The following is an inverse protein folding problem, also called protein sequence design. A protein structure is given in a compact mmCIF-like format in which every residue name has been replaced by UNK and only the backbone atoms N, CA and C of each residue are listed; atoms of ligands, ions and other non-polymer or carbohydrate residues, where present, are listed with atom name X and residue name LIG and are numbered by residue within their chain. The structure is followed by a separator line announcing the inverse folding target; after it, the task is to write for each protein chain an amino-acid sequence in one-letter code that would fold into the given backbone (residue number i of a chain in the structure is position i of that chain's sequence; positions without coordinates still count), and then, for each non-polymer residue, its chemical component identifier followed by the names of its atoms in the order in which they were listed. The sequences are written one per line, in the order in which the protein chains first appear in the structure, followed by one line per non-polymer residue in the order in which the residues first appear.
data_IF_286766340258
#
_entry.id   IF_286766340258
#
_cell.length_a   1.000
_cell.length_b   1.000
_cell.length_c   1.000
_cell.angle_alpha   90.00
_cell.angle_beta   90.00
_cell.angle_gamma   90.00
#
_symmetry.space_group_name_H-M   'P 1'
#
loop_
_entity.id
_entity.type
_entity.pdbx_description
1 polymer ?
#
# COMPACT_ATOMS: atom_id res chain seq x y z
N UNK A 1 -33.55 -11.22 16.15
CA UNK A 1 -33.84 -11.37 15.02
C UNK A 1 -32.29 -10.85 13.68
N UNK A 2 -32.26 -11.87 12.37
CA UNK A 2 -30.81 -11.58 11.80
C UNK A 2 -30.61 -10.68 10.88
N UNK A 3 -29.95 -9.64 11.13
CA UNK A 3 -29.79 -8.43 10.12
C UNK A 3 -28.57 -8.92 9.16
N UNK A 4 -28.94 -8.65 8.17
CA UNK A 4 -28.15 -8.91 6.68
C UNK A 4 -27.62 -7.55 6.18
N UNK A 5 -26.14 -7.61 6.43
CA UNK A 5 -25.68 -6.45 5.68
C UNK A 5 -25.60 -7.26 4.08
N UNK A 6 -25.82 -6.42 3.03
CA UNK A 6 -25.80 -6.53 1.71
C UNK A 6 -23.96 -7.13 1.30
N UNK A 7 -24.38 -8.21 1.46
CA UNK A 7 -22.78 -9.06 0.77
C UNK A 7 -22.65 -7.94 0.22
N UNK A 8 -21.39 -7.74 -0.41
CA UNK A 8 -20.62 -7.32 -1.51
C UNK A 8 -19.92 -8.79 -1.97
N UNK A 9 -20.33 -9.52 -2.92
CA UNK A 9 -19.39 -10.51 -2.79
C UNK A 9 -18.04 -9.64 -3.75
N UNK A 10 -16.69 -9.21 -2.98
CA UNK A 10 -15.18 -8.93 -3.86
C UNK A 10 -15.34 -10.31 -3.92
N UNK A 11 -15.42 -10.94 -4.97
CA UNK A 11 -14.23 -12.00 -5.38
C UNK A 11 -13.37 -12.07 -4.52
N UNK A 12 -12.96 -12.90 -3.56
CA UNK A 12 -11.96 -13.40 -2.58
C UNK A 12 -10.53 -13.66 -3.44
N UNK A 13 -11.03 -13.94 -5.02
CA UNK A 13 -9.87 -14.34 -6.26
C UNK A 13 -10.03 -12.74 -6.09
N UNK A 14 -8.52 -11.86 -5.57
CA UNK A 14 -8.22 -11.03 -6.19
C UNK A 14 -7.73 -11.41 -7.73
N UNK A 15 -8.26 -10.73 -9.15
CA UNK A 15 -7.80 -10.72 -9.99
C UNK A 15 -7.06 -10.43 -10.27
N UNK A 16 -5.63 -10.74 -10.28
CA UNK A 16 -4.26 -10.62 -10.32
C UNK A 16 -4.53 -10.13 -11.76
N UNK A 17 -4.80 -8.98 -12.87
CA UNK A 17 -4.90 -8.92 -14.33
C UNK A 17 -3.35 -8.95 -14.58
N UNK A 18 -3.15 -9.22 -15.87
CA UNK A 18 -2.49 -9.47 -16.54
C UNK A 18 -1.50 -8.60 -16.02
N UNK A 19 -0.23 -9.07 -15.67
CA UNK A 19 1.21 -7.75 -15.18
C UNK A 19 1.15 -6.94 -16.38
N UNK A 20 1.59 -5.77 -16.03
CA UNK A 20 1.93 -4.40 -16.50
C UNK A 20 3.25 -5.12 -17.59
N UNK A 21 3.13 -4.47 -18.85
CA UNK A 21 4.22 -5.25 -19.97
C UNK A 21 5.39 -4.99 -19.82
N UNK A 22 5.67 -3.65 -18.67
CA UNK A 22 7.06 -3.37 -18.28
C UNK A 22 7.38 -4.19 -17.19
N UNK A 23 6.18 -4.81 -16.27
CA UNK A 23 6.56 -5.82 -15.50
C UNK A 23 7.46 -7.06 -15.96
N UNK A 24 6.42 -7.53 -17.17
CA UNK A 24 7.17 -8.34 -18.23
C UNK A 24 8.66 -8.42 -18.64
N UNK A 25 9.08 -7.52 -19.16
CA UNK A 25 10.28 -7.48 -19.79
C UNK A 25 11.19 -7.15 -18.53
N UNK A 26 11.01 -6.45 -17.45
CA UNK A 26 11.66 -6.54 -15.85
C UNK A 26 12.13 -8.50 -15.88
N UNK A 27 11.21 -8.83 -15.75
CA UNK A 27 10.92 -10.50 -15.31
C UNK A 27 12.01 -10.64 -16.10
N UNK A 28 11.59 -10.72 -17.51
CA UNK A 28 12.37 -11.45 -18.62
C UNK A 28 13.62 -11.14 -18.67
N UNK A 29 14.27 -10.32 -18.52
CA UNK A 29 16.05 -9.37 -17.98
C UNK A 29 16.61 -9.92 -17.08
N UNK A 30 15.80 -10.18 -15.59
CA UNK A 30 15.84 -11.03 -14.62
C UNK A 30 16.55 -12.62 -14.64
N UNK A 31 15.14 -12.99 -15.25
CA UNK A 31 15.21 -14.52 -15.85
C UNK A 31 16.62 -14.84 -16.54
N UNK A 32 16.41 -14.11 -17.45
CA UNK A 32 17.35 -14.44 -18.25
C UNK A 32 18.82 -14.75 -18.31
N UNK A 33 19.23 -13.42 -17.05
CA UNK A 33 20.58 -12.68 -16.59
C UNK A 33 20.84 -14.49 -15.21
N UNK A 34 19.91 -14.89 -14.84
CA UNK A 34 20.24 -16.19 -14.09
C UNK A 34 20.11 -17.39 -14.49
N UNK A 35 19.50 -17.31 -15.53
CA UNK A 35 19.62 -18.62 -16.71
C UNK A 35 21.01 -19.19 -17.24
N UNK A 36 21.65 -17.90 -17.74
CA UNK A 36 22.62 -17.47 -18.50
C UNK A 36 23.94 -18.73 -17.69
N UNK A 37 24.07 -17.91 -16.07
CA UNK A 37 24.69 -18.62 -15.53
C UNK A 37 24.73 -20.53 -14.79
N UNK A 38 23.72 -20.83 -15.79
CA UNK A 38 23.59 -21.98 -15.59
C UNK A 38 24.01 -22.96 -16.51
N UNK A 39 24.14 -22.23 -18.00
CA UNK A 39 24.13 -22.77 -19.36
C UNK A 39 25.86 -23.94 -18.92
N UNK A 40 26.63 -23.30 -18.19
CA UNK A 40 28.26 -23.84 -18.16
C UNK A 40 28.51 -24.89 -17.65
N UNK A 41 27.47 -25.87 -16.71
CA UNK A 41 27.71 -26.77 -16.35
C UNK A 41 26.95 -28.30 -16.52
N UNK A 42 28.01 -28.87 -17.72
CA UNK A 42 27.10 -29.86 -18.82
C UNK A 42 26.98 -31.19 -17.80
N UNK A 43 27.35 -31.33 -16.44
CA UNK A 43 28.00 -32.61 -15.93
C UNK A 43 26.88 -32.79 -14.94
N UNK A 44 25.58 -31.61 -14.47
CA UNK A 44 24.44 -32.03 -13.59
C UNK A 44 23.30 -33.21 -14.20
N UNK A 45 22.73 -33.69 -13.30
CA UNK A 45 21.99 -34.64 -13.30
C UNK A 45 20.22 -34.03 -13.75
N UNK A 46 19.36 -34.22 -14.63
CA UNK A 46 18.07 -33.46 -15.23
C UNK A 46 17.28 -33.38 -14.21
N UNK A 47 16.87 -33.88 -12.91
CA UNK A 47 16.06 -33.51 -12.39
C UNK A 47 16.99 -32.52 -11.41
N UNK A 48 17.92 -32.38 -10.92
CA UNK A 48 18.43 -31.28 -10.16
C UNK A 48 18.54 -29.84 -11.44
N UNK A 49 18.40 -30.32 -12.85
CA UNK A 49 18.61 -29.14 -13.33
C UNK A 49 17.13 -28.58 -13.55
N UNK A 50 16.08 -29.44 -13.55
CA UNK A 50 14.41 -28.95 -13.37
C UNK A 50 14.16 -28.06 -12.15
N UNK A 51 15.05 -28.44 -10.40
CA UNK A 51 14.65 -28.49 -9.55
C UNK A 51 15.07 -26.41 -9.84
N UNK A 52 16.30 -26.61 -10.44
CA UNK A 52 17.43 -25.15 -10.20
C UNK A 52 16.47 -24.37 -11.27
N UNK A 53 15.59 -24.52 -12.26
CA UNK A 53 15.17 -23.64 -13.10
C UNK A 53 13.64 -23.32 -12.49
N UNK A 54 12.88 -24.20 -11.38
CA UNK A 54 11.98 -23.98 -11.22
C UNK A 54 12.18 -22.99 -9.71
N UNK A 55 13.53 -23.40 -9.20
CA UNK A 55 13.78 -22.49 -8.08
C UNK A 55 14.23 -20.81 -8.78
N UNK A 56 15.03 -21.01 -9.46
CA UNK A 56 14.99 -19.70 -10.30
C UNK A 56 13.71 -18.82 -10.77
N UNK A 57 12.58 -19.65 -11.08
CA UNK A 57 11.19 -19.07 -11.21
C UNK A 57 10.51 -18.22 -10.48
N UNK A 58 10.67 -18.84 -9.43
CA UNK A 58 9.60 -18.55 -7.83
C UNK A 58 10.54 -17.81 -7.70
N UNK A 59 12.06 -17.65 -7.45
CA UNK A 59 13.19 -16.84 -6.73
C UNK A 59 12.64 -15.42 -7.70
N UNK A 60 13.17 -15.19 -9.03
CA UNK A 60 12.40 -14.25 -10.04
C UNK A 60 11.34 -13.58 -9.64
N UNK A 61 10.31 -14.42 -9.46
CA UNK A 61 8.74 -14.41 -9.12
C UNK A 61 8.60 -13.28 -7.75
N UNK A 62 9.32 -13.87 -7.02
CA UNK A 62 9.68 -13.33 -5.63
C UNK A 62 10.40 -11.38 -5.65
N UNK A 63 11.33 -11.85 -5.98
CA UNK A 63 11.90 -10.68 -6.45
C UNK A 63 10.99 -9.35 -7.06
N UNK A 64 10.66 -9.89 -8.01
CA UNK A 64 9.87 -8.82 -8.29
C UNK A 64 8.89 -8.38 -8.17
N UNK A 65 8.22 -9.21 -7.42
CA UNK A 65 6.72 -9.62 -6.42
C UNK A 65 6.89 -7.72 -5.17
N UNK A 66 8.80 -8.50 -4.42
CA UNK A 66 8.87 -7.61 -3.54
C UNK A 66 9.32 -5.88 -4.34
N UNK A 67 9.57 -6.10 -5.43
CA UNK A 67 10.05 -4.75 -5.96
C UNK A 67 8.87 -3.54 -6.12
N UNK A 68 7.51 -4.78 -6.54
CA UNK A 68 5.95 -4.27 -6.67
C UNK A 68 5.49 -3.74 -5.73
N UNK A 69 5.77 -4.61 -4.72
CA UNK A 69 5.25 -3.97 -3.25
C UNK A 69 5.65 -2.92 -2.40
N UNK A 70 6.87 -2.15 -3.07
CA UNK A 70 7.45 -0.80 -2.73
C UNK A 70 6.12 0.21 -2.99
N UNK A 71 5.22 0.20 -1.59
CA UNK A 71 4.20 1.19 -2.22
C UNK A 71 4.81 2.89 -2.62
N UNK A 72 3.87 3.15 -3.37
CA UNK A 72 4.11 4.46 -3.84
C UNK A 72 4.76 5.54 -2.68
N UNK A 73 5.72 5.79 -2.65
CA UNK A 73 6.32 7.17 -1.66
C UNK A 73 4.99 8.36 -2.15
N UNK A 74 4.74 8.85 -0.88
CA UNK A 74 3.93 9.70 -1.23
C UNK A 74 4.51 11.43 -1.13
N UNK A 75 4.22 11.62 -2.11
CA UNK A 75 4.67 12.92 -2.57
C UNK A 75 5.49 13.98 -1.93
N UNK A 76 4.78 14.02 -0.38
CA UNK A 76 5.26 14.97 0.65
C UNK A 76 6.17 14.56 1.09
N UNK A 77 6.41 12.90 1.43
CA UNK A 77 7.82 12.19 2.26
C UNK A 77 8.82 12.81 1.42
N UNK A 78 10.01 13.39 2.38
CA UNK A 78 11.23 13.23 2.10
C UNK A 78 12.35 11.91 1.59
N UNK A 79 13.05 12.37 0.76
CA UNK A 79 14.14 10.87 0.44
C UNK A 79 14.90 11.14 2.09
N UNK A 80 15.12 11.60 2.91
CA UNK A 80 15.58 11.25 4.20
C UNK A 80 14.62 10.01 4.74
N UNK A 81 13.55 10.97 4.72
CA UNK A 81 12.33 9.72 6.01
C UNK A 81 11.91 8.37 4.83
N UNK A 82 11.97 8.69 3.58
CA UNK A 82 11.82 7.34 3.01
C UNK A 82 12.87 6.18 3.38
N UNK A 83 14.34 6.49 3.21
CA UNK A 83 15.46 5.83 3.67
C UNK A 83 15.43 5.07 4.80
N UNK A 84 15.03 5.90 6.16
CA UNK A 84 14.32 6.13 7.48
C UNK A 84 13.51 4.51 7.07
N UNK A 85 11.92 4.65 6.26
CA UNK A 85 11.49 4.03 6.29
C UNK A 85 11.74 2.24 5.87
N UNK A 86 12.75 2.45 4.84
CA UNK A 86 12.83 1.58 3.73
C UNK A 86 14.06 0.51 5.06
N UNK A 87 14.86 1.13 6.00
CA UNK A 87 15.66 0.90 6.79
C UNK A 87 15.22 -0.20 8.09
N UNK A 88 13.83 0.59 8.55
CA UNK A 88 12.83 -0.20 8.92
C UNK A 88 12.28 -1.14 8.61
N UNK A 89 11.56 -1.14 7.06
CA UNK A 89 11.60 -2.37 6.77
C UNK A 89 12.62 -3.84 6.73
N UNK A 90 14.15 -3.09 6.22
CA UNK A 90 14.69 -4.27 6.14
C UNK A 90 15.32 -5.14 7.79
N UNK A 91 14.81 -3.98 8.78
CA UNK A 91 15.15 -4.88 9.92
C UNK A 91 14.00 -5.44 10.09
N UNK A 92 13.01 -5.35 10.09
CA UNK A 92 11.99 -6.26 9.98
C UNK A 92 11.92 -7.69 9.14
N UNK A 93 12.71 -7.89 7.83
CA UNK A 93 12.90 -8.77 7.20
C UNK A 93 13.89 -9.78 7.89
N UNK A 94 14.79 -9.13 8.44
CA UNK A 94 15.70 -9.67 9.51
C UNK A 94 15.29 -10.41 10.91
N UNK A 95 15.27 -11.41 10.63
CA UNK A 95 14.70 -12.69 11.31
C UNK A 95 15.17 -12.47 13.06
N UNK A 96 16.75 -11.67 13.29
CA UNK A 96 17.31 -11.57 14.23
C UNK A 96 17.40 -9.92 14.44
N UNK A 97 16.58 -9.25 14.32
CA UNK A 97 16.85 -8.08 14.75
C UNK A 97 16.50 -7.67 15.93
N UNK A 98 17.07 -6.54 16.53
CA UNK A 98 17.12 -6.43 18.03
C UNK A 98 15.85 -5.28 18.38
N UNK A 99 14.81 -5.76 18.93
CA UNK A 99 13.69 -5.11 19.12
C UNK A 99 14.21 -3.84 19.42
N UNK A 100 15.08 -3.56 20.27
CA UNK A 100 15.62 -2.02 20.66
C UNK A 100 15.97 -1.38 19.34
N UNK A 101 16.72 -1.75 18.42
CA UNK A 101 17.03 -0.67 17.32
C UNK A 101 15.62 -0.70 16.68
N UNK A 102 15.04 -1.80 16.51
CA UNK A 102 13.78 -1.57 15.51
C UNK A 102 13.03 -0.49 16.62
N UNK A 103 12.62 -0.38 17.13
CA UNK A 103 11.90 0.75 18.44
C UNK A 103 12.37 2.64 17.85
N UNK A 104 14.01 2.25 18.01
CA UNK A 104 14.35 3.44 18.15
C UNK A 104 14.60 3.97 16.33
N UNK A 105 14.42 3.29 14.99
CA UNK A 105 14.10 3.32 14.34
C UNK A 105 12.72 3.56 14.00
N UNK A 106 12.03 2.92 14.54
CA UNK A 106 10.18 3.46 14.54
C UNK A 106 10.12 4.77 14.85
N UNK A 107 10.52 5.27 16.01
CA UNK A 107 10.58 6.30 16.80
C UNK A 107 11.22 7.86 16.05
N UNK A 108 12.25 7.03 14.88
CA UNK A 108 13.05 8.52 14.35
C UNK A 108 12.03 8.57 13.55
N UNK A 109 11.55 7.42 12.67
CA UNK A 109 10.44 7.21 11.52
C UNK A 109 9.39 8.42 11.65
N UNK A 110 8.36 8.05 13.02
CA UNK A 110 7.80 8.81 13.29
C UNK A 110 7.82 10.50 13.50
N UNK A 111 8.98 10.71 13.67
CA UNK A 111 9.61 11.89 13.84
C UNK A 111 9.66 12.67 12.49
N UNK A 112 10.39 12.21 11.54
CA UNK A 112 10.93 12.71 10.36
C UNK A 112 9.26 12.47 9.30
N UNK A 113 8.67 11.58 9.57
CA UNK A 113 7.12 11.99 8.64
C UNK A 113 6.11 12.96 9.72
N UNK A 114 6.39 13.01 10.77
CA UNK A 114 5.67 14.40 11.61
C UNK A 114 6.53 15.71 10.96
N UNK A 115 7.44 15.83 10.49
CA UNK A 115 8.22 16.92 10.46
C UNK A 115 8.08 17.22 8.63
N UNK A 116 7.90 16.20 7.94
CA UNK A 116 7.97 16.19 6.73
C UNK A 116 6.23 16.53 6.07
N UNK A 117 5.42 15.89 7.02
CA UNK A 117 3.77 16.24 6.77
C UNK A 117 3.34 17.55 7.26
N UNK A 118 4.03 18.33 8.53
CA UNK A 118 4.16 19.63 8.78
C UNK A 118 4.92 20.42 8.12
N UNK A 119 5.74 20.40 7.33
CA UNK A 119 6.34 20.78 5.90
C UNK A 119 5.51 21.15 5.01
N UNK A 120 4.63 20.07 4.40
CA UNK A 120 3.80 19.73 3.40
C UNK A 120 2.40 20.74 3.74
N UNK A 121 2.11 20.67 4.87
CA UNK A 121 1.06 21.58 5.67
C UNK A 121 1.54 22.94 5.38
N UNK A 122 2.48 23.42 5.79
CA UNK A 122 2.77 25.03 5.60
C UNK A 122 2.84 25.47 4.67
N UNK A 123 3.67 24.30 3.36
CA UNK A 123 3.44 25.34 1.86
C UNK A 123 2.19 25.01 1.60
N UNK A 124 0.87 24.20 2.28
CA UNK A 124 -0.52 24.40 1.70
C UNK A 124 -1.04 25.88 1.97
N UNK A 125 -0.68 26.04 3.43
CA UNK A 125 -0.83 27.50 4.07
C UNK A 125 -0.62 28.42 3.33
N UNK A 126 0.83 28.67 3.06
CA UNK A 126 1.32 29.80 1.95
C UNK A 126 0.67 29.63 0.72
N UNK A 127 0.39 28.30 0.17
CA UNK A 127 -0.66 28.72 -0.91
C UNK A 127 -1.57 29.39 -0.87
N UNK A 128 -2.06 29.00 0.09
CA UNK A 128 -3.80 29.52 0.88
C UNK A 128 -3.34 31.26 0.85
N UNK A 129 -2.33 31.51 1.66
CA UNK A 129 -2.27 32.87 2.05
C UNK A 129 -2.09 33.33 0.73
N UNK A 130 -1.42 32.71 -0.39
CA UNK A 130 -1.07 33.46 -1.80
C UNK A 130 -2.36 33.46 -2.48
N UNK A 131 -2.93 32.77 -2.74
CA UNK A 131 -4.47 32.38 -3.49
C UNK A 131 -4.85 33.64 -2.84
N UNK A 132 -5.47 33.90 -1.48
CA UNK A 132 -5.85 34.80 -0.60
C UNK A 132 -5.76 36.62 -1.24
N UNK A 133 -4.70 36.48 -1.02
CA UNK A 133 -3.88 38.32 -1.43
C UNK A 133 -4.40 38.07 -3.23
N UNK A 134 -4.15 37.14 -3.63
CA UNK A 134 -4.27 37.19 -5.69
C UNK A 134 -5.77 37.53 -5.80
N UNK A 135 -6.50 37.00 -5.15
CA UNK A 135 -8.08 36.74 -5.13
C UNK A 135 -8.41 35.05 -6.08
N UNK A 136 -7.69 34.78 -6.10
CA UNK A 136 -7.88 33.35 -6.47
C UNK A 136 -8.99 32.74 -5.99
N UNK A 137 -10.07 32.49 -5.46
CA UNK A 137 -11.44 32.20 -4.83
C UNK A 137 -11.20 30.86 -5.02
N UNK A 138 -11.30 30.37 -6.32
CA UNK A 138 -11.92 28.87 -6.55
C UNK A 138 -10.45 28.10 -6.25
N UNK A 139 -9.03 28.79 -6.59
CA UNK A 139 -7.58 27.74 -6.14
C UNK A 139 -7.42 27.68 -4.75
N UNK A 140 -8.11 29.24 -3.64
CA UNK A 140 -7.88 29.16 -2.56
C UNK A 140 -9.02 27.83 -1.72
N UNK A 141 -10.57 27.73 -2.08
CA UNK A 141 -11.09 26.69 -1.92
C UNK A 141 -11.20 25.40 -1.91
N UNK A 142 -10.33 25.44 -3.09
CA UNK A 142 -9.39 23.68 -3.62
C UNK A 142 -8.53 23.39 -2.91
N UNK A 143 -7.63 24.16 -1.91
CA UNK A 143 -6.43 24.31 -1.19
C UNK A 143 -7.08 23.54 0.08
N UNK A 144 -7.87 24.83 0.35
CA UNK A 144 -8.39 24.54 1.61
C UNK A 144 -9.34 23.04 2.19
N UNK A 145 -9.95 23.04 1.03
CA UNK A 145 -10.90 21.37 0.52
C UNK A 145 -9.76 20.35 1.01
N UNK A 146 -8.23 20.39 0.32
CA UNK A 146 -7.49 19.38 -0.12
C UNK A 146 -7.13 18.42 1.62
N UNK A 147 -7.23 20.11 2.51
CA UNK A 147 -7.03 19.60 3.86
C UNK A 147 -7.33 19.23 4.99
N UNK A 148 -9.35 20.22 4.42
CA UNK A 148 -10.19 20.29 5.87
C UNK A 148 -11.17 18.73 5.30
N UNK A 149 -10.75 18.04 3.82
CA UNK A 149 -11.67 17.02 3.66
C UNK A 149 -12.02 16.14 4.56
N UNK A 150 -12.37 15.39 5.86
CA UNK A 150 -12.63 14.63 6.83
C UNK A 150 -13.45 13.08 5.88
N UNK A 151 -12.24 12.14 6.17
CA UNK A 151 -12.88 11.06 5.63
C UNK A 151 -14.47 10.23 5.67
N UNK A 152 -15.29 10.42 5.07
CA UNK A 152 -16.85 9.66 4.77
C UNK A 152 -16.71 8.31 4.50
N UNK A 153 -17.06 7.98 5.70
CA UNK A 153 -17.17 6.18 5.53
C UNK A 153 -18.10 6.22 4.41
N UNK A 154 -18.33 5.34 3.52
CA UNK A 154 -19.46 4.86 2.47
C UNK A 154 -20.35 4.27 3.96
N UNK A 155 -21.73 5.17 4.36
CA UNK A 155 -22.60 3.94 5.15
C UNK A 155 -23.22 2.92 4.19
N UNK A 156 -23.22 2.01 4.21
CA UNK A 156 -24.48 0.79 3.40
C UNK A 156 -25.60 0.62 4.19
N UNK A 157 -26.82 1.25 3.06
CA UNK A 157 -28.12 0.66 3.90
C UNK A 157 -28.39 -0.51 4.61
N UNK A 158 -28.78 -1.01 5.74
CA UNK A 158 -28.98 -1.79 6.40
C UNK A 158 -30.52 -2.66 6.02
N UNK A 159 -30.42 -3.66 5.86
CA UNK A 159 -32.16 -4.41 5.49
C UNK A 159 -32.17 -5.27 6.82
N UNK A 160 -33.28 -5.39 7.36
CA UNK A 160 -33.86 -6.46 7.92
C UNK A 160 -33.97 -7.70 6.96
N UNK A 161 -34.34 -8.88 7.92
CA UNK A 161 -34.80 -10.05 7.41
C UNK A 161 -35.70 -10.21 6.12
N UNK A 162 -36.47 -8.94 6.50
CA UNK A 162 -37.55 -8.76 5.32
C UNK A 162 -36.92 -8.29 3.93
N UNK A 163 -36.29 -7.16 4.42
CA UNK A 163 -35.26 -7.00 2.61
C UNK A 163 -35.99 -5.31 3.28
N UNK A 164 -36.85 -4.75 3.94
CA UNK A 164 -37.26 -3.37 4.30
C UNK A 164 -35.73 -2.57 4.45
N UNK A 165 -35.57 -1.73 4.23
CA UNK A 165 -34.51 -0.43 4.77
C UNK A 165 -34.36 0.18 6.02
N UNK A 166 -33.27 -0.11 6.57
CA UNK A 166 -33.91 0.49 8.28
C UNK A 166 -32.45 1.92 7.91
N UNK A 167 -33.61 3.29 7.98
CA UNK A 167 -32.98 4.44 7.87
C UNK A 167 -32.89 5.09 8.89
N UNK A 168 -33.32 4.50 10.05
CA UNK A 168 -33.54 5.45 11.40
C UNK A 168 -32.49 4.73 12.35
N UNK A 169 -31.93 5.28 12.73
CA UNK A 169 -30.60 4.78 14.17
C UNK A 169 -30.87 3.83 15.14
N UNK A 170 -32.16 4.27 15.96
CA UNK A 170 -32.78 3.52 17.09
C UNK A 170 -32.80 2.51 16.29
N UNK A 171 -33.43 1.95 15.24
CA UNK A 171 -34.01 0.58 14.87
C UNK A 171 -32.54 0.03 14.59
N UNK A 172 -31.49 -0.01 14.53
CA UNK A 172 -30.22 -0.30 14.17
C UNK A 172 -29.86 -0.99 15.49
N UNK A 173 -29.93 0.17 16.25
CA UNK A 173 -29.46 -0.30 17.89
C UNK A 173 -29.86 -1.60 18.76
N UNK A 174 -31.23 -1.61 18.42
CA UNK A 174 -32.34 -2.34 19.21
C UNK A 174 -32.12 -3.33 18.46
N UNK A 175 -31.96 -4.02 18.01
CA UNK A 175 -31.58 -5.25 17.08
C UNK A 175 -30.20 -5.88 17.03
N UNK A 176 -29.11 -4.98 17.49
CA UNK A 176 -27.53 -5.34 17.81
C UNK A 176 -27.63 -6.28 19.47
N UNK A 177 -28.93 -6.18 20.00
CA UNK A 177 -28.77 -6.58 21.56
C UNK A 177 -29.18 -7.87 21.97
N UNK A 178 -29.38 -8.64 21.08
CA UNK A 178 -30.08 -10.25 21.35
C UNK A 178 -29.12 -11.08 20.41
#
# INVERSE_FOLDING_TARGET
MKVKLKKCVRSLVKNHGRPSPETLNTYEEVFNNKVTHLKSDNSIDIDMKWTTIKDIILDTRKDIQQQNYCSSRKAWISEETWKAINERKDLLTRRDSEKAQYNTISARVQCLCRRDYNQYLNSICEDIEDHARTLHTKDLFLRVKSITREFRPKTWAIQDSKGTLLTEIDQTVVNSKE
#
